data_IF_755074388013
#
_entry.id   IF_755074388013
#
_cell.length_a   1.000
_cell.length_b   1.000
_cell.length_c   1.000
_cell.angle_alpha   90.00
_cell.angle_beta   90.00
_cell.angle_gamma   90.00
#
_symmetry.space_group_name_H-M   'P 1'
#
loop_
_entity.id
_entity.type
_entity.pdbx_description
1 polymer ?
#
# COMPACT_ATOMS: atom_id res chain seq x y z
N UNK A 1 39.16 31.95 34.00
CA UNK A 1 38.39 32.52 32.68
C UNK A 1 37.15 30.99 32.62
N UNK A 2 37.38 30.07 32.84
CA UNK A 2 36.98 28.52 32.35
C UNK A 2 35.61 27.92 33.05
N UNK A 3 35.27 28.52 33.99
CA UNK A 3 33.81 28.22 34.28
C UNK A 3 32.81 28.99 33.65
N UNK A 4 32.39 30.10 33.11
CA UNK A 4 31.25 30.46 32.27
C UNK A 4 31.28 29.67 30.67
N UNK A 5 32.52 29.28 30.52
CA UNK A 5 32.10 28.25 28.82
C UNK A 5 32.02 26.97 29.48
N UNK A 6 32.09 26.51 30.56
CA UNK A 6 31.33 25.09 30.80
C UNK A 6 29.75 25.37 31.00
N UNK A 7 29.35 26.48 31.59
CA UNK A 7 27.90 26.65 32.17
C UNK A 7 27.08 26.98 30.76
N UNK A 8 27.94 27.54 29.51
CA UNK A 8 27.12 27.65 28.23
C UNK A 8 26.96 26.28 27.29
N UNK A 9 28.13 25.53 27.61
CA UNK A 9 28.19 24.48 26.62
C UNK A 9 27.60 23.30 27.38
N UNK A 10 26.66 23.06 28.89
CA UNK A 10 25.93 22.50 29.37
C UNK A 10 24.45 22.71 28.77
N UNK A 11 24.24 24.17 29.03
CA UNK A 11 22.86 25.07 28.84
C UNK A 11 22.62 24.36 27.47
N UNK A 12 23.59 24.52 26.11
CA UNK A 12 23.60 24.61 24.93
C UNK A 12 23.32 23.01 24.64
N UNK A 13 23.91 21.68 25.28
CA UNK A 13 23.53 20.62 25.25
C UNK A 13 22.06 20.24 25.72
N UNK A 14 21.99 20.31 27.04
CA UNK A 14 20.85 19.85 27.80
C UNK A 14 19.38 20.69 26.74
N UNK A 15 19.16 22.34 26.01
CA UNK A 15 18.53 22.53 25.15
C UNK A 15 18.39 21.58 24.29
N UNK A 16 19.84 21.00 23.36
CA UNK A 16 19.80 20.20 22.11
C UNK A 16 19.33 19.14 22.31
N UNK A 17 19.08 18.60 23.42
CA UNK A 17 18.60 17.69 24.12
C UNK A 17 16.94 17.61 24.29
N UNK A 18 16.24 18.61 25.03
CA UNK A 18 15.00 18.89 24.87
C UNK A 18 14.34 19.16 24.00
N UNK A 19 15.12 19.93 22.68
CA UNK A 19 14.68 20.05 21.25
C UNK A 19 14.07 18.78 20.80
N UNK A 20 15.68 17.95 21.17
CA UNK A 20 15.17 16.39 20.22
C UNK A 20 14.17 15.46 21.23
N UNK A 21 13.57 15.91 21.81
CA UNK A 21 12.58 15.22 22.54
C UNK A 21 11.15 15.62 22.43
N UNK A 22 11.58 17.07 21.95
CA UNK A 22 10.02 17.62 22.02
C UNK A 22 9.84 17.15 20.32
N UNK A 23 10.57 17.28 19.76
CA UNK A 23 10.57 16.72 18.01
C UNK A 23 10.05 15.62 18.02
N UNK A 24 10.38 14.37 18.52
CA UNK A 24 9.77 12.99 18.57
C UNK A 24 8.92 12.87 19.82
N UNK A 25 8.54 13.62 20.63
CA UNK A 25 7.07 13.81 20.95
C UNK A 25 6.43 13.97 19.44
N UNK A 26 6.41 15.39 19.22
CA UNK A 26 5.37 15.79 18.08
C UNK A 26 5.35 14.84 16.72
N UNK A 27 6.41 14.23 16.38
CA UNK A 27 6.75 12.83 15.53
C UNK A 27 5.79 11.99 15.93
N UNK A 28 6.15 11.20 16.86
CA UNK A 28 5.06 10.25 17.68
C UNK A 28 3.73 10.74 17.39
N UNK A 29 3.08 11.95 17.93
CA UNK A 29 1.68 12.62 17.91
C UNK A 29 1.52 12.00 16.57
N UNK A 30 2.07 13.08 15.44
CA UNK A 30 1.54 12.92 14.02
C UNK A 30 1.31 11.07 13.70
N UNK A 31 2.42 10.83 14.12
CA UNK A 31 2.13 8.86 13.83
C UNK A 31 1.21 8.62 14.67
N UNK A 32 0.19 8.92 15.75
CA UNK A 32 -0.59 8.01 16.32
C UNK A 32 -1.46 8.55 15.68
N UNK A 33 -1.82 10.09 15.08
CA UNK A 33 -2.65 10.14 14.54
C UNK A 33 -3.17 9.60 13.52
N UNK A 34 -1.79 9.39 12.33
CA UNK A 34 -2.08 8.87 11.20
C UNK A 34 -2.52 7.20 11.35
N UNK A 35 -1.62 6.38 11.99
CA UNK A 35 -2.16 5.13 12.22
C UNK A 35 -3.19 4.94 13.17
N UNK A 36 -4.33 6.01 13.25
CA UNK A 36 -5.30 6.35 13.92
C UNK A 36 -6.93 6.30 12.78
N UNK A 37 -6.55 6.79 12.40
CA UNK A 37 -7.46 7.35 10.93
C UNK A 37 -6.82 6.86 9.64
N UNK A 38 -5.73 6.38 9.14
CA UNK A 38 -5.74 6.27 8.17
C UNK A 38 -6.31 4.71 7.74
N UNK A 39 -6.52 3.84 8.61
CA UNK A 39 -7.29 2.74 8.40
C UNK A 39 -8.77 2.60 8.21
N UNK A 40 -9.52 3.69 8.70
CA UNK A 40 -11.02 4.24 8.65
C UNK A 40 -10.94 4.85 6.96
N UNK A 41 -10.19 5.40 6.58
CA UNK A 41 -10.25 5.97 5.24
C UNK A 41 -9.79 5.44 4.39
N UNK A 42 -9.03 4.05 4.73
CA UNK A 42 -9.29 2.94 3.48
C UNK A 42 -10.01 2.00 3.76
N UNK A 43 -10.39 1.25 4.67
CA UNK A 43 -11.95 0.86 4.50
C UNK A 43 -12.84 2.08 3.56
N UNK A 44 -12.91 2.85 3.86
CA UNK A 44 -13.93 3.79 3.20
C UNK A 44 -13.25 4.00 1.41
N UNK A 45 -12.42 4.02 1.15
CA UNK A 45 -12.08 4.76 -0.12
C UNK A 45 -11.92 3.42 -0.89
N UNK A 46 -11.15 2.20 -0.26
CA UNK A 46 -10.43 1.07 -1.25
C UNK A 46 -9.35 1.15 -2.12
N UNK A 47 -8.54 2.00 -2.41
CA UNK A 47 -7.57 2.46 -3.12
C UNK A 47 -6.56 1.70 -3.61
N UNK A 48 -7.06 0.23 -3.95
CA UNK A 48 -6.15 -0.55 -4.16
C UNK A 48 -5.52 0.39 -5.25
N UNK A 49 -5.51 0.61 -6.31
CA UNK A 49 -4.94 1.11 -8.01
C UNK A 49 -3.31 1.92 -7.17
N UNK A 50 -3.21 2.70 -5.95
CA UNK A 50 -2.24 2.63 -5.20
C UNK A 50 -1.12 1.79 -4.62
N UNK A 51 -1.59 0.48 -5.01
CA UNK A 51 -0.56 -0.64 -4.68
C UNK A 51 0.30 -1.68 -5.76
N UNK A 52 -0.09 -0.08 -7.30
CA UNK A 52 0.99 -0.21 -8.39
C UNK A 52 2.43 0.74 -8.13
N UNK A 53 3.19 0.12 -8.27
CA UNK A 53 4.70 0.80 -7.82
C UNK A 53 4.70 2.66 -8.57
N UNK A 54 3.72 2.02 -9.53
CA UNK A 54 3.67 3.71 -10.47
C UNK A 54 3.16 4.62 -10.26
N UNK A 55 2.46 4.67 -8.92
CA UNK A 55 1.12 5.38 -8.47
C UNK A 55 2.10 5.90 -7.01
N UNK A 56 2.70 5.47 -6.72
CA UNK A 56 3.43 5.76 -5.11
C UNK A 56 4.61 7.51 -5.83
N UNK A 57 4.76 6.98 -7.03
CA UNK A 57 5.64 8.37 -7.22
C UNK A 57 4.25 9.36 -7.31
N UNK A 58 3.54 8.94 -7.93
CA UNK A 58 2.18 10.45 -7.95
C UNK A 58 1.85 10.54 -7.00
N UNK A 59 1.59 9.81 -5.95
CA UNK A 59 1.06 10.25 -4.50
C UNK A 59 2.49 11.17 -4.01
N UNK A 60 3.41 10.77 -4.16
CA UNK A 60 3.99 12.01 -3.27
C UNK A 60 4.50 12.93 -3.53
N UNK A 61 4.28 13.15 -5.40
CA UNK A 61 3.97 14.50 -5.91
C UNK A 61 2.57 15.38 -5.53
N UNK A 62 1.94 14.50 -5.41
CA UNK A 62 0.49 15.13 -4.90
C UNK A 62 0.68 15.76 -3.67
N UNK A 63 1.42 15.14 -3.00
CA UNK A 63 1.22 15.44 -1.41
C UNK A 63 2.10 16.54 -0.98
N UNK A 64 3.50 16.84 -2.09
CA UNK A 64 4.34 17.93 -2.02
C UNK A 64 3.15 18.92 -2.55
N UNK A 65 2.72 18.68 -3.54
CA UNK A 65 1.91 19.96 -4.31
C UNK A 65 1.02 20.41 -2.86
N UNK A 66 0.16 19.59 -2.12
CA UNK A 66 -0.76 19.84 -1.15
C UNK A 66 -0.28 20.75 -0.39
N UNK A 67 1.02 20.03 0.54
CA UNK A 67 1.84 20.49 1.22
C UNK A 67 2.09 21.66 1.56
N UNK A 68 2.50 22.44 0.08
CA UNK A 68 2.87 23.58 -0.89
C UNK A 68 1.59 24.51 -0.44
N UNK A 69 0.66 23.85 -0.20
CA UNK A 69 -1.33 24.49 -0.22
C UNK A 69 -1.23 25.09 -1.35
N UNK A 70 -0.60 24.30 -2.62
CA UNK A 70 -0.96 24.61 -4.14
C UNK A 70 -1.75 23.55 -4.62
N UNK A 71 -2.89 23.73 -5.77
CA UNK A 71 -3.54 23.20 -6.26
C UNK A 71 -3.14 22.10 -6.96
N UNK A 72 -3.27 20.71 -7.13
CA UNK A 72 -3.04 19.85 -7.73
C UNK A 72 -3.46 20.27 -9.74
N UNK A 73 -2.62 20.33 -10.27
CA UNK A 73 -3.20 20.70 -11.67
C UNK A 73 -4.34 19.45 -12.43
N UNK A 74 -5.15 19.73 -13.08
CA UNK A 74 -5.71 19.09 -13.58
C UNK A 74 -5.11 17.87 -14.77
N UNK A 75 -4.07 18.12 -15.09
CA UNK A 75 -2.76 17.44 -15.89
C UNK A 75 -2.10 16.76 -15.13
N UNK A 76 -2.01 16.66 -14.00
CA UNK A 76 -1.61 15.84 -13.65
C UNK A 76 -2.38 14.30 -13.32
N UNK A 77 -3.56 14.38 -13.53
CA UNK A 77 -4.22 13.12 -13.41
C UNK A 77 -4.64 12.62 -14.80
N UNK A 78 -4.81 13.17 -15.81
CA UNK A 78 -4.47 12.79 -17.64
C UNK A 78 -4.56 11.60 -18.35
N UNK A 79 -3.60 10.82 -17.19
CA UNK A 79 -3.05 9.83 -17.73
C UNK A 79 -3.39 8.77 -17.21
N UNK A 80 -4.57 8.67 -15.66
CA UNK A 80 -4.85 7.74 -14.77
C UNK A 80 -6.48 7.95 -14.93
N UNK A 81 -7.38 6.80 -14.71
CA UNK A 81 -8.58 7.51 -15.43
C UNK A 81 -9.40 8.03 -14.23
N UNK A 82 -10.84 7.99 -14.87
CA UNK A 82 -11.71 9.17 -13.84
C UNK A 82 -12.02 8.86 -12.21
N UNK A 83 -11.75 7.83 -11.88
CA UNK A 83 -11.50 7.29 -10.68
C UNK A 83 -10.63 7.48 -9.66
N UNK A 84 -9.05 7.50 -10.71
CA UNK A 84 -8.36 8.22 -9.52
C UNK A 84 -8.14 9.67 -9.64
N UNK A 85 -8.59 10.32 -10.25
CA UNK A 85 -8.68 12.25 -10.26
C UNK A 85 -9.67 12.33 -9.12
N UNK A 86 -10.41 11.60 -8.62
CA UNK A 86 -11.85 11.65 -7.99
C UNK A 86 -10.96 11.51 -6.69
N UNK A 87 -10.24 10.09 -6.57
CA UNK A 87 -9.86 9.78 -5.05
C UNK A 87 -9.08 11.08 -5.03
N UNK A 88 -7.77 11.87 -6.11
CA UNK A 88 -7.16 12.41 -5.40
C UNK A 88 -7.82 14.13 -4.84
N UNK A 89 -8.97 14.06 -5.74
CA UNK A 89 -9.42 15.79 -5.78
C UNK A 89 -10.18 15.52 -4.34
N UNK A 90 -11.40 14.42 -4.21
CA UNK A 90 -11.93 14.28 -3.38
C UNK A 90 -11.77 13.61 -2.13
N UNK A 91 -11.24 12.89 -2.62
CA UNK A 91 -11.37 11.93 -0.99
C UNK A 91 -10.31 12.36 -0.05
N UNK A 92 -8.81 12.02 -0.89
CA UNK A 92 -7.72 11.88 -0.46
C UNK A 92 -7.45 13.51 0.18
N UNK A 93 -7.85 14.85 -0.67
CA UNK A 93 -7.58 16.13 -0.65
C UNK A 93 -8.82 16.36 0.83
N UNK A 94 -9.70 16.13 0.64
CA UNK A 94 -10.77 16.74 2.07
C UNK A 94 -10.34 15.60 3.24
N UNK A 95 -9.59 14.15 3.13
CA UNK A 95 -9.39 13.63 4.63
C UNK A 95 -7.72 14.76 4.95
N UNK A 96 -6.74 14.71 4.16
CA UNK A 96 -5.69 15.72 4.65
C UNK A 96 -6.27 16.96 5.03
N UNK A 97 -7.55 17.65 4.36
CA UNK A 97 -8.04 18.58 5.52
C UNK A 97 -8.65 18.60 6.32
N UNK A 98 -8.98 16.87 6.64
CA UNK A 98 -9.57 16.81 8.13
C UNK A 98 -8.46 16.63 9.20
N UNK A 99 -7.73 15.81 8.84
CA UNK A 99 -6.74 15.45 9.26
C UNK A 99 -5.58 16.86 9.87
N UNK A 100 -5.91 17.74 8.86
CA UNK A 100 -5.14 19.22 9.40
C UNK A 100 -6.15 20.07 10.50
N UNK A 101 -7.21 19.83 10.67
CA UNK A 101 -8.56 20.03 11.72
C UNK A 101 -8.18 19.08 13.22
N UNK A 102 -7.37 17.94 12.90
CA UNK A 102 -7.53 17.34 14.01
C UNK A 102 -5.80 17.12 14.22
N UNK A 103 -5.14 18.65 13.71
CA UNK A 103 -3.61 18.96 14.29
C UNK A 103 -2.45 18.46 13.61
N UNK A 104 -2.59 17.50 12.56
CA UNK A 104 -1.53 16.64 11.42
C UNK A 104 -1.56 18.28 10.89
N UNK A 105 0.07 18.25 10.26
CA UNK A 105 0.95 18.95 9.49
C UNK A 105 1.13 18.18 8.46
N UNK A 106 0.32 18.11 7.04
CA UNK A 106 1.32 17.41 5.91
C UNK A 106 2.71 18.20 5.50
N UNK A 107 3.00 19.47 5.55
CA UNK A 107 4.25 19.94 5.59
C UNK A 107 5.02 19.26 5.95
N UNK A 108 6.17 19.23 5.43
CA UNK A 108 7.47 18.29 5.94
C UNK A 108 7.09 16.85 6.38
N UNK A 109 6.13 16.29 6.36
CA UNK A 109 5.46 14.55 6.85
C UNK A 109 4.72 13.63 5.59
N UNK A 110 5.06 14.44 4.06
CA UNK A 110 4.50 13.80 3.34
C UNK A 110 5.37 12.21 2.53
N UNK A 111 6.63 12.38 3.22
CA UNK A 111 6.97 10.71 3.27
C UNK A 111 6.28 9.73 4.20
N UNK A 112 6.34 10.28 5.43
CA UNK A 112 5.21 9.73 6.62
C UNK A 112 4.20 9.20 6.48
N UNK A 113 3.20 9.98 5.76
CA UNK A 113 1.62 10.24 5.73
C UNK A 113 1.96 8.80 4.31
N UNK A 114 2.51 9.39 3.09
CA UNK A 114 2.70 8.48 2.06
C UNK A 114 2.83 6.46 3.04
N UNK A 115 3.72 6.51 3.25
CA UNK A 115 4.63 5.42 3.88
C UNK A 115 3.15 4.70 4.69
N UNK A 116 2.66 5.53 5.89
CA UNK A 116 1.60 5.09 6.62
C UNK A 116 0.30 4.61 5.60
N UNK A 117 -0.13 5.26 4.68
CA UNK A 117 -1.46 5.03 3.79
C UNK A 117 -0.79 3.64 3.01
N UNK A 118 0.44 3.37 2.46
CA UNK A 118 0.34 2.48 1.45
C UNK A 118 0.81 0.74 2.77
N UNK A 119 1.48 1.79 3.67
CA UNK A 119 1.53 0.13 4.55
C UNK A 119 -0.11 0.04 5.12
N UNK A 120 -0.81 0.57 5.75
CA UNK A 120 -1.80 0.34 5.79
C UNK A 120 -2.72 -0.30 5.07
N UNK A 121 -2.87 0.44 3.61
CA UNK A 121 -3.48 -0.06 2.43
C UNK A 121 -3.53 -1.48 1.87
N UNK A 122 -1.83 -2.14 1.99
CA UNK A 122 -0.89 -2.96 1.42
C UNK A 122 -1.75 -4.39 2.91
N UNK A 123 -1.66 -3.90 3.64
CA UNK A 123 -2.23 -5.02 5.11
C UNK A 123 -3.68 -5.05 5.20
N UNK A 124 -4.59 -4.53 5.02
CA UNK A 124 -5.94 -4.27 4.66
C UNK A 124 -6.53 -5.15 3.66
N UNK A 125 -5.60 -4.77 2.44
CA UNK A 125 -5.99 -5.06 1.34
C UNK A 125 -5.78 -7.19 1.52
N UNK A 126 -4.77 -7.38 1.88
CA UNK A 126 -3.99 -8.34 1.81
C UNK A 126 -5.24 -9.48 3.27
N UNK A 127 -5.13 -9.13 4.40
CA UNK A 127 -6.55 -9.25 5.17
C UNK A 127 -7.92 -9.33 4.54
N UNK A 128 -8.25 -8.32 3.84
CA UNK A 128 -9.76 -8.61 3.49
C UNK A 128 -9.52 -9.96 1.63
N UNK A 129 -7.79 -10.27 1.38
CA UNK A 129 -7.88 -11.49 0.20
C UNK A 129 -7.84 -12.94 1.15
N UNK A 130 -7.00 -12.54 2.35
CA UNK A 130 -7.19 -13.66 3.26
C UNK A 130 -8.25 -13.87 3.65
N UNK A 131 -9.05 -12.87 4.02
CA UNK A 131 -10.71 -13.83 4.56
C UNK A 131 -11.73 -14.45 3.93
N UNK A 132 -11.34 -13.41 2.07
CA UNK A 132 -11.89 -14.29 1.11
C UNK A 132 -11.75 -15.41 0.43
N UNK A 133 -10.64 -15.55 0.77
CA UNK A 133 -9.39 -16.49 0.10
C UNK A 133 -8.88 -18.26 0.56
N UNK A 134 -8.90 -17.67 1.92
CA UNK A 134 -8.24 -18.54 3.15
C UNK A 134 -6.80 -18.16 2.76
N UNK A 135 -5.88 -19.16 3.67
CA UNK A 135 -4.18 -19.35 3.28
C UNK A 135 -4.00 -19.92 2.07
N UNK A 136 -3.35 -19.08 1.23
CA UNK A 136 -2.26 -19.41 -0.05
C UNK A 136 -1.52 -20.58 0.11
N UNK A 137 -0.31 -20.16 1.05
CA UNK A 137 0.72 -21.03 1.27
C UNK A 137 0.66 -22.11 2.05
N UNK A 138 1.21 -23.16 2.30
CA UNK A 138 1.23 -24.44 3.36
C UNK A 138 2.94 -24.03 3.33
N UNK A 139 2.81 -25.23 4.73
CA UNK A 139 4.44 -25.44 5.33
C UNK A 139 4.97 -26.26 3.96
N UNK A 140 6.05 -26.17 2.82
CA UNK A 140 6.94 -26.94 2.22
C UNK A 140 6.87 -27.08 0.39
N UNK A 141 5.67 -26.19 0.52
CA UNK A 141 4.87 -25.85 -0.75
C UNK A 141 6.24 -25.19 -2.08
N UNK A 142 6.09 -25.66 -3.23
CA UNK A 142 6.86 -25.14 -3.81
C UNK A 142 6.43 -23.72 -4.51
N UNK A 143 6.58 -22.98 -5.71
CA UNK A 143 6.27 -22.22 -6.35
C UNK A 143 4.77 -22.64 -7.44
N UNK A 144 5.15 -23.90 -8.08
CA UNK A 144 3.81 -24.52 -8.64
C UNK A 144 2.76 -24.87 -7.80
N UNK A 145 2.70 -25.22 -6.71
CA UNK A 145 1.85 -25.49 -5.59
C UNK A 145 1.08 -24.19 -5.34
N UNK A 146 1.69 -23.52 -5.19
CA UNK A 146 0.76 -22.26 -4.90
C UNK A 146 0.20 -20.83 -5.64
N UNK A 147 0.58 -21.27 -7.23
CA UNK A 147 0.28 -21.01 -8.77
C UNK A 147 -1.11 -21.93 -8.86
N UNK A 148 -1.02 -23.35 -8.19
CA UNK A 148 -2.05 -24.09 -8.56
C UNK A 148 -3.01 -23.86 -7.60
N UNK A 149 -3.30 -24.01 -6.56
CA UNK A 149 -3.86 -23.26 -5.47
C UNK A 149 -4.56 -22.09 -5.80
N UNK A 150 -3.70 -20.82 -6.17
CA UNK A 150 -4.60 -19.60 -6.70
C UNK A 150 -5.70 -20.04 -8.25
N UNK A 151 -4.65 -20.36 -8.53
CA UNK A 151 -5.96 -20.18 -10.12
C UNK A 151 -6.91 -21.49 -9.98
N UNK A 152 -6.96 -22.58 -8.65
CA UNK A 152 -8.46 -23.08 -8.95
C UNK A 152 -9.18 -22.26 -7.59
N UNK A 153 -8.99 -21.26 -6.74
CA UNK A 153 -9.63 -20.62 -5.66
C UNK A 153 -9.93 -19.37 -6.26
N UNK A 154 -9.31 -18.57 -7.02
CA UNK A 154 -9.81 -17.16 -7.77
C UNK A 154 -10.37 -17.35 -8.81
N UNK A 155 -11.48 -16.73 -8.74
CA UNK A 155 -12.39 -16.66 -10.44
C UNK A 155 -11.08 -16.24 -12.00
N UNK A 156 -11.35 -16.31 -12.70
CA UNK A 156 -10.33 -16.07 -13.90
C UNK A 156 -10.75 -14.67 -13.83
N UNK A 157 -11.50 -14.22 -14.25
CA UNK A 157 -11.80 -13.04 -14.34
C UNK A 157 -10.65 -12.31 -13.48
N UNK A 158 -10.15 -12.58 -12.05
CA UNK A 158 -9.50 -11.83 -11.00
C UNK A 158 -8.21 -12.15 -11.04
N UNK A 159 -7.81 -13.25 -11.68
CA UNK A 159 -6.53 -13.61 -11.79
C UNK A 159 -5.60 -12.73 -11.76
N UNK A 160 -5.19 -11.53 -12.71
CA UNK A 160 -4.41 -10.49 -13.09
C UNK A 160 -5.02 -9.13 -12.64
N UNK A 161 -5.87 -9.30 -11.53
CA UNK A 161 -6.25 -7.65 -11.21
C UNK A 161 -4.74 -7.30 -10.01
N UNK A 162 -4.82 -6.11 -9.75
CA UNK A 162 -3.89 -5.41 -8.78
C UNK A 162 -4.17 -6.51 -7.18
N UNK A 163 -4.61 -5.71 -6.60
CA UNK A 163 -5.17 -6.59 -5.40
C UNK A 163 -4.68 -7.60 -5.11
N UNK A 164 -5.62 -8.82 -6.35
CA UNK A 164 -5.21 -9.93 -6.12
C UNK A 164 -3.72 -10.54 -6.44
N UNK A 165 -2.88 -10.02 -7.87
CA UNK A 165 -1.51 -10.05 -7.72
C UNK A 165 -0.77 -9.62 -6.32
N UNK A 166 -1.53 -8.60 -5.63
CA UNK A 166 -0.14 -8.37 -4.58
C UNK A 166 -0.76 -9.13 -3.34
N UNK A 167 -1.49 -9.73 -2.73
CA UNK A 167 -2.05 -10.92 -2.28
C UNK A 167 -0.89 -12.06 -2.62
N UNK A 168 -1.10 -12.64 -3.87
CA UNK A 168 0.07 -13.75 -4.46
C UNK A 168 0.95 -13.51 -4.13
N UNK A 169 1.58 -12.04 -4.74
CA UNK A 169 3.22 -11.76 -4.47
C UNK A 169 3.29 -11.84 -2.67
N UNK A 170 2.96 -11.35 -2.33
CA UNK A 170 2.95 -11.36 -0.84
C UNK A 170 3.05 -12.67 0.12
N UNK A 171 1.96 -13.63 -0.45
CA UNK A 171 2.19 -14.92 0.29
C UNK A 171 3.44 -15.71 -0.30
N UNK A 172 3.87 -15.69 -1.32
CA UNK A 172 5.17 -15.91 -1.89
C UNK A 172 6.30 -15.81 -1.28
N UNK A 173 6.70 -14.41 -1.08
CA UNK A 173 7.93 -13.38 -0.57
C UNK A 173 7.41 -13.71 0.98
N UNK A 174 6.34 -14.06 1.66
CA UNK A 174 6.38 -14.72 3.30
C UNK A 174 7.07 -15.97 3.70
N UNK A 175 6.81 -16.97 2.56
CA UNK A 175 7.13 -18.05 2.19
C UNK A 175 8.67 -18.33 1.61
N UNK A 176 9.17 -17.33 1.28
CA UNK A 176 10.78 -17.32 0.27
C UNK A 176 10.84 -17.97 -0.62
N UNK A 177 9.49 -18.03 -1.28
CA UNK A 177 9.24 -18.76 -2.31
C UNK A 177 9.32 -17.97 -3.54
N UNK A 178 9.67 -16.28 -3.46
CA UNK A 178 10.44 -15.49 -4.14
C UNK A 178 10.79 -14.28 -3.54
N UNK A 179 12.16 -13.69 -4.24
CA UNK A 179 12.72 -12.80 -3.68
C UNK A 179 11.67 -11.61 -3.20
N UNK A 180 11.89 -10.09 -2.65
CA UNK A 180 10.83 -9.36 -2.05
C UNK A 180 11.02 -8.13 -3.17
N UNK A 181 12.31 -8.49 -4.04
CA UNK A 181 11.99 -7.33 -5.09
C UNK A 181 11.15 -7.75 -6.38
N UNK A 182 10.47 -9.15 -6.32
CA UNK A 182 9.73 -9.59 -7.18
C UNK A 182 8.28 -8.51 -7.59
N UNK A 183 8.14 -7.92 -8.76
CA UNK A 183 7.52 -6.77 -9.07
C UNK A 183 6.03 -7.77 -9.36
N UNK A 184 4.97 -7.23 -9.21
CA UNK A 184 3.69 -8.12 -9.57
C UNK A 184 4.12 -8.17 -11.53
N UNK A 185 4.45 -7.40 -12.15
CA UNK A 185 4.77 -7.29 -13.44
C UNK A 185 5.31 -9.47 -13.94
N UNK A 186 6.48 -8.64 -13.08
CA UNK A 186 6.97 -10.36 -13.46
C UNK A 186 6.08 -11.66 -12.76
N UNK A 187 5.69 -11.39 -11.71
CA UNK A 187 4.84 -12.29 -11.10
C UNK A 187 3.71 -12.94 -12.02
N UNK A 188 2.66 -11.81 -12.47
CA UNK A 188 2.00 -11.87 -14.09
C UNK A 188 2.98 -12.84 -14.59
N UNK A 189 3.98 -12.57 -15.69
CA UNK A 189 4.12 -13.12 -16.74
C UNK A 189 4.46 -14.66 -16.38
N UNK A 190 4.88 -14.64 -14.96
CA UNK A 190 5.04 -16.43 -14.93
C UNK A 190 3.77 -17.39 -14.49
N UNK A 191 2.85 -16.46 -14.11
CA UNK A 191 1.58 -17.09 -13.74
C UNK A 191 1.00 -17.01 -14.61
N UNK A 192 1.50 -16.63 -15.98
CA UNK A 192 0.41 -16.39 -17.50
C UNK A 192 0.93 -17.69 -18.19
N UNK A 193 2.39 -17.97 -17.66
CA UNK A 193 3.40 -18.75 -18.53
C UNK A 193 3.12 -20.44 -18.03
N UNK A 194 2.80 -20.41 -16.92
CA UNK A 194 2.54 -21.51 -16.02
C UNK A 194 0.67 -21.50 -16.33
N UNK A 195 -0.08 -21.10 -15.90
CA UNK A 195 -1.80 -21.05 -16.92
C UNK A 195 -1.58 -21.90 -18.39
N UNK A 196 -0.54 -21.21 -18.98
CA UNK A 196 -0.83 -21.89 -20.74
C UNK A 196 0.12 -23.83 -20.97
N UNK A 197 0.91 -23.48 -19.97
CA UNK A 197 1.86 -24.80 -19.90
C UNK A 197 1.08 -25.90 -19.15
N UNK A 198 0.18 -25.56 -18.55
CA UNK A 198 -0.89 -26.88 -17.72
C UNK A 198 -2.55 -26.88 -18.18
N UNK A 199 -2.54 -28.05 -19.13
CA UNK A 199 -3.36 -28.66 -19.64
C UNK A 199 -5.02 -28.58 -18.61
N UNK A 200 -4.38 -29.78 -17.40
CA UNK A 200 -5.20 -29.89 -16.71
C UNK A 200 -5.92 -28.47 -15.92
N UNK A 201 -5.43 -27.52 -15.93
CA UNK A 201 -6.26 -26.07 -15.67
C UNK A 201 -6.92 -25.82 -16.50
N UNK A 202 -6.69 -26.18 -18.00
CA UNK A 202 -7.94 -25.80 -18.82
C UNK A 202 -8.69 -26.83 -18.66
N UNK A 203 -8.85 -27.91 -18.79
CA UNK A 203 -9.91 -28.88 -18.50
C UNK A 203 -10.70 -28.30 -17.04
N UNK A 204 -9.84 -27.83 -15.75
CA UNK A 204 -10.46 -27.01 -15.05
C UNK A 204 -11.48 -26.45 -15.35
N UNK A 205 -10.58 -25.15 -15.96
CA UNK A 205 -11.84 -23.67 -16.27
C UNK A 205 -12.85 -24.48 -17.25
N UNK A 206 -12.62 -25.23 -18.07
CA UNK A 206 -13.58 -25.67 -19.31
C UNK A 206 -14.76 -26.34 -18.06
N UNK A 207 -14.96 -27.49 -17.27
CA UNK A 207 -15.70 -28.46 -16.30
C UNK A 207 -16.46 -26.31 -15.61
N UNK A 208 -15.86 -26.05 -15.11
CA UNK A 208 -16.18 -24.91 -13.96
C UNK A 208 -17.32 -24.07 -14.85
N UNK A 209 -17.14 -23.65 -16.43
CA UNK A 209 -17.89 -22.98 -17.24
C UNK A 209 -18.99 -23.63 -17.91
N UNK A 210 -18.82 -24.45 -17.81
CA UNK A 210 -19.95 -25.94 -18.23
C UNK A 210 -20.94 -25.92 -16.76
N UNK A 211 -20.42 -25.93 -15.53
CA UNK A 211 -21.70 -25.80 -14.25
C UNK A 211 -22.25 -24.46 -14.21
N UNK A 212 -20.88 -23.57 -14.47
CA UNK A 212 -22.53 -22.70 -14.14
C UNK A 212 -23.00 -21.85 -15.67
N UNK A 213 -22.75 -21.98 -16.84
CA UNK A 213 -23.69 -22.70 -17.85
C UNK A 213 -25.32 -23.49 -17.73
N UNK A 214 -25.25 -24.04 -16.89
CA UNK A 214 -26.34 -24.82 -16.08
C UNK A 214 -27.49 -24.45 -15.03
N UNK A 215 -27.12 -23.54 -14.38
CA UNK A 215 -28.27 -22.79 -13.74
C UNK A 215 -28.22 -21.46 -14.13
#
# INVERSE_FOLDING_TARGET
MLAGQKQRLQTFAERRRRLNVHERIRENENLATLEREMPRFINMTMPIFLLRPEMERQLHQFLQTVGQNRVPSKLFFKKNGRDHALFYHKDLFVFIKYLRKQGFDLKGHEALFAHVLLNHLAIISFQHMQKRYGLLTLRGDSLIDVFDRYLHLVNETNYYHIDHLEYLRQNLISKRLVPVTTSQNKLKRQLKQYEKNHEDLQIHKFEKRMENNVN
#
